data_IF_349842713585
#
_entry.id   IF_349842713585
#
_cell.length_a   1.000
_cell.length_b   1.000
_cell.length_c   1.000
_cell.angle_alpha   90.00
_cell.angle_beta   90.00
_cell.angle_gamma   90.00
#
_symmetry.space_group_name_H-M   'P 1'
#
loop_
_entity.id
_entity.type
_entity.pdbx_description
1 polymer ?
#
# COMPACT_ATOMS: atom_id res chain seq x y z
N UNK A 1 5.86 -16.78 -26.76
CA UNK A 1 5.57 -17.42 -25.86
C UNK A 1 4.48 -16.57 -25.02
N UNK A 2 3.17 -16.62 -25.01
CA UNK A 2 2.01 -15.90 -24.83
C UNK A 2 1.73 -15.58 -23.50
N UNK A 3 1.92 -14.35 -23.12
CA UNK A 3 1.58 -13.77 -21.38
C UNK A 3 0.46 -13.93 -21.39
N UNK A 4 -0.61 -14.10 -22.20
CA UNK A 4 -2.30 -14.30 -21.90
C UNK A 4 -2.31 -14.92 -20.71
N UNK A 5 -1.96 -15.85 -20.55
CA UNK A 5 -2.68 -17.33 -19.43
C UNK A 5 -1.93 -16.45 -17.84
N UNK A 6 -0.70 -15.33 -18.11
CA UNK A 6 -0.53 -15.20 -16.74
C UNK A 6 -1.42 -13.48 -15.97
N UNK A 7 -2.06 -13.37 -17.44
CA UNK A 7 -2.73 -11.83 -16.95
C UNK A 7 -3.88 -12.62 -16.72
N UNK A 8 -4.43 -13.34 -17.23
CA UNK A 8 -5.82 -14.00 -16.83
C UNK A 8 -6.03 -14.59 -15.65
N UNK A 9 -4.49 -15.11 -14.86
CA UNK A 9 -4.48 -15.55 -13.46
C UNK A 9 -4.72 -14.63 -12.33
N UNK A 10 -3.94 -13.71 -12.62
CA UNK A 10 -3.71 -12.24 -11.78
C UNK A 10 -5.23 -11.25 -11.90
N UNK A 11 -5.52 -11.43 -13.35
CA UNK A 11 -6.65 -10.58 -12.93
C UNK A 11 -8.13 -11.84 -12.49
N UNK A 12 -8.18 -12.56 -12.07
CA UNK A 12 -8.64 -13.69 -11.77
C UNK A 12 -8.80 -13.51 -10.25
N UNK A 13 -7.34 -13.37 -10.09
CA UNK A 13 -6.85 -13.45 -8.38
C UNK A 13 -7.62 -11.83 -7.98
N UNK A 14 -6.93 -10.95 -8.46
CA UNK A 14 -7.73 -9.71 -8.26
C UNK A 14 -9.45 -9.42 -8.16
N UNK A 15 -9.79 -10.43 -9.20
CA UNK A 15 -11.40 -10.30 -9.26
C UNK A 15 -12.17 -11.28 -8.02
N UNK A 16 -11.14 -12.21 -7.82
CA UNK A 16 -12.00 -13.06 -6.80
C UNK A 16 -11.81 -12.11 -5.47
N UNK A 17 -10.68 -11.74 -5.29
CA UNK A 17 -10.38 -10.89 -4.17
C UNK A 17 -11.07 -9.52 -4.12
N UNK A 18 -11.45 -8.80 -5.16
CA UNK A 18 -12.50 -7.86 -5.19
C UNK A 18 -14.27 -8.10 -5.45
N UNK A 19 -14.52 -9.10 -5.49
CA UNK A 19 -15.80 -10.00 -5.54
C UNK A 19 -16.32 -10.94 -3.87
N UNK A 20 -14.88 -10.69 -3.15
CA UNK A 20 -15.21 -11.31 -1.89
C UNK A 20 -15.54 -10.13 -0.63
N UNK A 21 -14.87 -9.17 -1.56
CA UNK A 21 -14.88 -7.59 -0.77
C UNK A 21 -16.01 -7.24 -0.66
N UNK A 22 -16.60 -7.40 -1.74
CA UNK A 22 -17.67 -6.67 -2.58
C UNK A 22 -18.94 -7.33 -2.05
N UNK A 23 -18.86 -8.70 -2.34
CA UNK A 23 -20.64 -9.88 -2.29
C UNK A 23 -20.82 -9.94 -0.72
N UNK A 24 -20.06 -9.32 0.44
CA UNK A 24 -20.82 -9.43 2.15
C UNK A 24 -21.67 -8.26 1.96
N UNK A 25 -23.08 -8.50 2.03
CA UNK A 25 -23.92 -6.98 2.09
C UNK A 25 -23.80 -6.79 3.66
N UNK A 26 -23.26 -6.11 4.41
CA UNK A 26 -22.75 -5.53 5.51
C UNK A 26 -21.65 -4.88 5.85
N UNK A 27 -20.69 -4.38 4.84
CA UNK A 27 -19.46 -4.00 4.42
C UNK A 27 -19.40 -2.19 5.03
N UNK A 28 -20.42 -1.63 4.44
CA UNK A 28 -21.13 -0.55 4.52
C UNK A 28 -21.12 -0.03 6.49
N UNK A 29 -21.40 -0.53 6.99
CA UNK A 29 -22.22 -0.77 7.83
C UNK A 29 -21.33 -0.57 9.16
N UNK A 30 -19.94 -1.14 8.85
CA UNK A 30 -19.23 -1.39 9.69
C UNK A 30 -18.00 -1.12 9.66
N UNK A 31 -17.49 -0.05 8.88
CA UNK A 31 -16.10 0.07 8.31
C UNK A 31 -15.83 1.33 8.82
N UNK A 32 -15.29 1.78 9.77
CA UNK A 32 -14.87 3.03 10.31
C UNK A 32 -12.99 3.33 10.02
N UNK A 33 -13.29 4.73 9.55
CA UNK A 33 -11.73 5.61 9.42
C UNK A 33 -11.45 5.37 10.72
N UNK A 34 -10.08 4.91 10.57
CA UNK A 34 -9.45 4.66 11.42
C UNK A 34 -8.00 5.92 11.81
N UNK A 35 -7.30 6.16 10.50
CA UNK A 35 -6.59 7.29 10.41
C UNK A 35 -6.24 8.10 9.09
N UNK A 36 -6.12 9.06 9.55
CA UNK A 36 -5.91 10.09 8.22
C UNK A 36 -4.47 10.97 8.25
N UNK A 37 -3.65 11.24 7.26
CA UNK A 37 -2.60 11.71 7.68
C UNK A 37 -1.72 12.23 6.20
N UNK A 38 -0.73 12.57 6.52
CA UNK A 38 0.54 12.70 5.14
C UNK A 38 1.58 11.80 5.68
N UNK A 39 1.93 11.13 4.40
CA UNK A 39 3.03 10.55 4.30
C UNK A 39 4.31 11.08 3.66
N UNK A 40 5.47 10.86 3.80
CA UNK A 40 6.53 11.54 3.22
C UNK A 40 7.55 9.95 2.73
N UNK A 41 7.63 9.90 1.22
CA UNK A 41 8.64 8.56 0.53
C UNK A 41 9.41 9.19 0.74
N UNK A 42 10.64 8.08 0.74
CA UNK A 42 11.66 8.68 -0.23
C UNK A 42 12.46 7.29 -0.84
N UNK A 43 13.19 6.69 -1.70
CA UNK A 43 13.19 5.79 -2.43
C UNK A 43 15.24 6.04 -2.57
N UNK A 44 15.91 5.22 -1.88
CA UNK A 44 17.33 5.21 -2.70
C UNK A 44 17.51 4.36 -4.17
N UNK A 45 18.82 4.35 -4.60
CA UNK A 45 18.84 3.90 -6.02
C UNK A 45 19.22 2.00 -5.65
N UNK A 46 19.02 1.52 -4.92
CA UNK A 46 19.08 0.44 -4.59
C UNK A 46 17.85 0.02 -3.51
N UNK A 47 16.54 -1.01 -4.25
CA UNK A 47 16.24 -1.43 -3.78
C UNK A 47 16.28 -2.55 -2.71
N UNK A 48 15.37 -3.19 -1.85
CA UNK A 48 15.17 -3.89 -0.94
C UNK A 48 14.94 -5.46 -1.47
N UNK A 49 13.72 -5.04 -2.82
CA UNK A 49 13.30 -6.11 -3.39
C UNK A 49 13.05 -5.51 -4.95
N UNK A 50 13.54 -6.18 -6.03
CA UNK A 50 13.67 -5.89 -7.75
C UNK A 50 14.66 -6.00 -8.28
N UNK A 51 14.52 -4.96 -9.00
CA UNK A 51 16.08 -4.65 -9.97
C UNK A 51 16.37 -3.47 -9.37
N UNK A 52 17.55 -2.84 -9.61
CA UNK A 52 18.36 -1.63 -9.33
C UNK A 52 17.76 -0.29 -10.13
N UNK A 53 17.22 0.62 -9.14
CA UNK A 53 16.29 1.80 -10.09
C UNK A 53 17.67 2.70 -10.24
N UNK A 54 16.96 3.26 -11.12
CA UNK A 54 17.66 4.44 -12.44
C UNK A 54 17.84 5.71 -11.62
N UNK A 55 16.71 5.96 -10.73
CA UNK A 55 17.15 7.47 -9.96
C UNK A 55 16.03 6.88 -8.44
N UNK A 56 16.54 8.33 -7.74
CA UNK A 56 15.97 8.15 -6.40
C UNK A 56 14.44 8.80 -6.69
N UNK A 57 13.52 8.52 -5.95
CA UNK A 57 12.42 9.12 -6.20
C UNK A 57 11.97 9.58 -4.59
N UNK A 58 11.03 10.42 -4.68
CA UNK A 58 10.65 10.92 -3.39
C UNK A 58 8.69 11.05 -4.04
N UNK A 59 7.94 10.69 -2.75
CA UNK A 59 6.62 10.59 -2.37
C UNK A 59 5.93 11.54 -1.35
N UNK A 60 4.88 12.25 -2.22
CA UNK A 60 3.70 13.26 -0.93
C UNK A 60 2.80 12.70 -1.36
N UNK A 61 1.76 11.95 -0.17
CA UNK A 61 0.82 11.62 -0.44
C UNK A 61 0.03 11.74 1.15
N UNK A 62 -1.66 11.83 0.53
CA UNK A 62 -2.35 11.56 2.13
C UNK A 62 -3.10 10.12 2.13
N UNK A 63 -2.64 9.67 2.98
CA UNK A 63 -3.52 8.06 3.27
C UNK A 63 -4.33 7.80 4.43
N UNK A 64 -5.52 7.34 4.11
CA UNK A 64 -6.68 7.22 4.94
C UNK A 64 -6.72 5.57 5.06
N UNK A 65 -6.69 5.17 6.49
CA UNK A 65 -6.91 3.78 7.12
C UNK A 65 -8.21 3.60 7.42
N UNK A 66 -8.96 2.37 6.99
CA UNK A 66 -9.80 2.04 7.51
C UNK A 66 -10.24 0.83 7.91
N UNK A 67 -11.32 0.64 9.06
CA UNK A 67 -11.17 -0.85 9.52
C UNK A 67 -12.66 -1.55 8.72
N UNK A 68 -11.88 -2.80 8.54
CA UNK A 68 -12.83 -3.46 7.60
C UNK A 68 -13.47 -4.78 8.71
N UNK A 69 -14.76 -5.49 8.67
CA UNK A 69 -15.26 -6.23 10.14
C UNK A 69 -14.65 -7.10 10.28
N UNK A 70 -13.80 -7.68 9.96
CA UNK A 70 -12.98 -9.44 10.27
C UNK A 70 -12.04 -8.61 11.13
N UNK A 71 -12.06 -9.18 12.65
CA UNK A 71 -11.22 -9.42 13.44
C UNK A 71 -11.54 -9.97 14.47
N UNK A 72 -10.01 -10.46 14.69
CA UNK A 72 -9.79 -11.89 15.93
C UNK A 72 -8.80 -11.33 17.00
N UNK A 73 -9.22 -12.22 18.21
CA UNK A 73 -8.54 -11.33 19.46
C UNK A 73 -7.71 -12.67 19.78
N UNK A 74 -6.63 -12.57 20.26
CA UNK A 74 -5.26 -13.65 20.35
C UNK A 74 -5.10 -14.36 21.74
N UNK A 75 -6.24 -14.73 22.02
CA UNK A 75 -6.72 -15.76 23.20
C UNK A 75 -6.51 -14.54 23.65
N UNK A 76 -6.45 -14.54 25.47
CA UNK A 76 -6.79 -13.95 26.68
C UNK A 76 -5.77 -12.27 26.52
N UNK A 77 -5.46 -12.18 25.46
CA UNK A 77 -4.26 -10.99 25.44
C UNK A 77 -4.86 -9.81 24.67
N UNK A 78 -4.47 -8.87 24.99
CA UNK A 78 -5.66 -7.42 24.21
C UNK A 78 -4.54 -7.31 22.70
N UNK A 79 -3.80 -8.37 22.53
CA UNK A 79 -3.50 -8.39 20.95
C UNK A 79 -4.92 -9.13 20.36
N UNK A 80 -4.85 -8.31 18.60
CA UNK A 80 -5.46 -8.58 17.69
C UNK A 80 -5.34 -9.07 16.62
N UNK A 81 -5.90 -9.50 15.68
CA UNK A 81 -5.74 -9.23 14.05
C UNK A 81 -6.72 -8.42 13.73
N UNK A 82 -6.64 -8.14 12.66
CA UNK A 82 -7.43 -7.22 12.31
C UNK A 82 -7.70 -6.91 10.70
N UNK A 83 -8.21 -6.75 9.66
CA UNK A 83 -8.64 -6.32 8.50
C UNK A 83 -8.59 -4.76 8.47
N UNK A 84 -7.90 -4.42 7.64
CA UNK A 84 -7.48 -3.11 7.14
C UNK A 84 -7.80 -2.61 5.51
N UNK A 85 -8.68 -1.58 5.44
CA UNK A 85 -8.03 -0.93 3.84
C UNK A 85 -7.39 0.48 4.13
N UNK A 86 -6.02 0.37 3.49
CA UNK A 86 -5.38 1.90 3.33
C UNK A 86 -5.66 2.02 1.93
N UNK A 87 -6.18 3.42 1.54
CA UNK A 87 -5.90 4.59 1.07
C UNK A 87 -5.18 5.47 0.25
N UNK A 88 -4.26 5.74 -0.82
CA UNK A 88 -3.72 7.18 -0.73
C UNK A 88 -3.28 7.87 -1.86
N UNK A 89 -3.63 8.81 -1.72
CA UNK A 89 -3.72 9.75 -3.20
C UNK A 89 -2.22 10.54 -3.04
N UNK A 90 -1.47 10.95 -3.86
CA UNK A 90 -0.54 11.90 -3.88
C UNK A 90 0.77 11.93 -5.18
N UNK A 91 1.39 12.62 -4.81
CA UNK A 91 2.53 12.89 -6.23
C UNK A 91 3.66 12.22 -5.65
N UNK A 92 4.07 11.05 -7.28
CA UNK A 92 5.77 10.76 -7.13
C UNK A 92 6.69 11.80 -7.80
N UNK A 93 7.71 11.76 -7.57
CA UNK A 93 8.68 12.73 -8.35
C UNK A 93 9.67 11.76 -8.54
N UNK A 94 10.79 12.06 -9.72
CA UNK A 94 11.72 11.24 -9.66
C UNK A 94 12.26 11.76 -11.20
N UNK A 95 13.40 12.12 -11.45
CA UNK A 95 14.86 11.90 -12.73
C UNK A 95 13.86 14.01 -13.23
N UNK A 96 13.56 14.66 -12.18
CA UNK A 96 12.87 16.29 -12.16
C UNK A 96 11.67 15.89 -13.21
N UNK A 97 11.08 15.21 -12.82
CA UNK A 97 9.95 15.22 -13.40
C UNK A 97 8.66 14.37 -12.37
N UNK A 98 7.29 14.83 -12.81
CA UNK A 98 6.03 14.80 -11.40
C UNK A 98 4.88 14.05 -11.82
N UNK A 99 4.35 12.99 -10.97
CA UNK A 99 3.50 12.00 -11.46
C UNK A 99 2.06 11.85 -10.55
N UNK A 100 1.40 11.67 -10.57
CA UNK A 100 0.42 11.80 -9.77
C UNK A 100 -0.12 10.31 -9.24
N UNK A 101 -0.04 9.42 -8.35
CA UNK A 101 -0.37 7.99 -7.99
C UNK A 101 -1.63 8.26 -6.72
N UNK A 102 -2.06 7.05 -6.70
CA UNK A 102 -3.13 6.36 -5.75
C UNK A 102 -3.05 5.17 -5.71
N UNK A 103 -3.15 4.67 -4.56
CA UNK A 103 -3.45 3.38 -3.63
C UNK A 103 -4.15 2.69 -3.30
N UNK A 104 -4.80 1.50 -3.25
CA UNK A 104 -5.77 0.60 -2.83
C UNK A 104 -5.47 -0.35 -2.34
N UNK A 105 -5.02 -0.70 -0.50
CA UNK A 105 -4.22 -1.82 -0.35
C UNK A 105 -4.72 -2.37 0.80
N UNK A 106 -6.17 -3.57 0.62
CA UNK A 106 -6.61 -3.89 1.79
C UNK A 106 -5.15 -4.43 2.73
N UNK A 107 -5.71 -5.04 3.84
CA UNK A 107 -4.23 -5.22 5.03
C UNK A 107 -4.65 -6.02 6.26
N UNK A 108 -3.56 -6.54 6.63
CA UNK A 108 -3.97 -7.71 8.04
C UNK A 108 -3.05 -6.95 8.84
N UNK A 109 -3.41 -6.20 10.12
CA UNK A 109 -2.81 -5.61 11.18
C UNK A 109 -2.94 -6.35 12.38
N UNK A 110 -1.88 -6.23 12.91
CA UNK A 110 -1.43 -7.02 14.06
C UNK A 110 -1.00 -5.86 15.38
N UNK A 111 -2.55 -5.55 16.12
CA UNK A 111 -2.53 -4.41 17.37
C UNK A 111 -2.54 -5.17 18.38
N UNK A 112 -1.78 -4.27 19.47
CA UNK A 112 -1.58 -4.59 20.56
C UNK A 112 -1.47 -3.25 21.46
N UNK A 113 -1.33 -3.60 22.76
CA UNK A 113 -1.14 -3.17 23.85
C UNK A 113 -1.82 -1.78 23.95
N UNK A 114 -2.84 -1.87 24.39
CA UNK A 114 -4.42 -1.41 24.02
C UNK A 114 -4.78 -0.45 23.01
N UNK A 115 -3.46 -1.17 21.30
CA UNK A 115 -4.02 -0.06 20.40
C UNK A 115 -2.84 1.18 20.43
N UNK A 116 -2.05 0.48 21.09
CA UNK A 116 -0.49 1.71 21.34
C UNK A 116 0.39 1.78 20.29
N UNK A 117 0.37 -0.11 19.46
CA UNK A 117 1.22 -0.13 18.45
C UNK A 117 0.51 -0.95 17.46
N UNK A 118 1.06 -1.01 16.33
CA UNK A 118 0.48 -2.23 15.54
C UNK A 118 1.16 -2.50 14.29
N UNK A 119 1.69 -3.51 13.58
CA UNK A 119 2.11 -3.89 12.92
C UNK A 119 0.86 -4.60 11.43
N UNK A 120 1.58 -3.82 10.31
CA UNK A 120 0.49 -4.28 9.24
C UNK A 120 1.42 -4.58 8.07
N UNK A 121 0.93 -5.37 7.02
CA UNK A 121 1.29 -6.22 6.02
C UNK A 121 -0.18 -6.13 4.87
N UNK A 122 0.18 -5.75 3.46
CA UNK A 122 -0.95 -5.96 3.01
C UNK A 122 -0.52 -5.76 1.23
N UNK A 123 -1.07 -5.70 0.67
CA UNK A 123 -0.78 -6.25 -1.03
C UNK A 123 -2.41 -5.42 -1.06
N UNK A 124 -1.87 -4.62 -2.98
CA UNK A 124 -2.92 -4.50 -3.20
C UNK A 124 -2.84 -3.22 -4.65
N UNK A 125 -3.29 -2.36 -5.45
CA UNK A 125 -2.97 -1.46 -6.37
C UNK A 125 -2.46 -0.67 -6.47
N UNK A 126 -1.72 -0.16 -7.69
CA UNK A 126 -1.20 1.42 -7.22
C UNK A 126 -1.54 2.02 -8.62
N UNK A 127 -1.63 3.29 -8.72
CA UNK A 127 -2.39 3.59 -10.12
C UNK A 127 -1.56 5.21 -10.42
N UNK A 128 -0.66 5.15 -11.47
CA UNK A 128 0.45 5.99 -11.97
C UNK A 128 -0.40 6.68 -12.65
N UNK A 129 -0.37 8.18 -13.06
CA UNK A 129 -0.88 9.17 -14.08
C UNK A 129 0.37 9.09 -14.99
N UNK A 130 1.45 8.82 -14.47
CA UNK A 130 2.85 8.72 -15.29
C UNK A 130 4.05 7.67 -14.73
N UNK A 131 4.10 7.16 -15.73
CA UNK A 131 4.67 5.51 -15.46
C UNK A 131 5.94 5.40 -15.74
N UNK A 132 6.52 6.55 -16.67
CA UNK A 132 8.09 6.72 -17.12
C UNK A 132 8.75 8.24 -16.71
N UNK A 133 9.59 7.80 -16.28
CA UNK A 133 10.14 8.89 -15.47
C UNK A 133 11.74 9.19 -15.81
N UNK A 134 12.03 9.54 -17.18
CA UNK A 134 13.25 9.71 -17.41
C UNK A 134 13.85 7.98 -18.04
N UNK A 135 14.94 7.67 -18.24
CA UNK A 135 15.50 6.31 -18.52
C UNK A 135 14.78 5.19 -17.27
N UNK A 136 13.63 5.44 -16.35
CA UNK A 136 13.27 4.97 -15.26
C UNK A 136 11.39 4.76 -16.19
N UNK A 137 11.28 3.55 -16.34
CA UNK A 137 10.11 2.54 -16.77
C UNK A 137 9.45 1.40 -16.01
N UNK A 138 7.92 2.06 -15.52
CA UNK A 138 7.69 1.19 -14.82
C UNK A 138 6.49 0.40 -15.47
N UNK A 139 6.55 0.09 -16.56
CA UNK A 139 6.07 -0.68 -17.70
C UNK A 139 4.83 -0.42 -18.19
N UNK A 140 3.83 0.30 -16.93
CA UNK A 140 2.22 0.93 -17.55
C UNK A 140 1.53 1.94 -16.28
N UNK A 141 0.21 2.34 -16.25
CA UNK A 141 -0.30 3.09 -15.20
C UNK A 141 -0.54 2.14 -14.22
N UNK A 142 -0.62 0.76 -13.96
CA UNK A 142 -1.13 -0.29 -12.92
C UNK A 142 0.24 -1.30 -12.41
N UNK A 143 -0.11 -0.79 -11.14
CA UNK A 143 0.92 -1.26 -10.32
C UNK A 143 0.72 -2.37 -9.51
N UNK A 144 1.00 -3.52 -8.89
CA UNK A 144 1.28 -4.60 -7.74
C UNK A 144 1.86 -3.29 -6.21
N UNK A 145 1.14 -3.24 -5.10
CA UNK A 145 1.76 -2.76 -4.10
C UNK A 145 1.76 -4.08 -3.64
N UNK A 146 3.19 -3.88 -2.64
CA UNK A 146 3.07 -4.83 -1.18
C UNK A 146 3.84 -3.77 -0.43
N UNK A 147 3.29 -3.45 0.87
CA UNK A 147 3.35 -3.07 1.67
C UNK A 147 3.91 -4.04 3.36
N UNK A 148 4.67 -2.99 4.35
CA UNK A 148 4.46 -3.72 5.30
C UNK A 148 5.06 -2.15 6.34
N UNK A 149 4.14 -2.16 7.47
CA UNK A 149 4.15 -1.02 8.15
C UNK A 149 4.09 -1.37 9.92
N UNK A 150 4.80 -0.28 10.59
CA UNK A 150 4.61 -0.01 11.72
C UNK A 150 4.05 1.06 12.02
N UNK A 151 3.14 1.32 12.97
CA UNK A 151 2.57 2.27 13.54
C UNK A 151 2.17 2.22 15.18
N UNK A 152 2.50 3.81 15.36
CA UNK A 152 2.19 3.91 17.08
C UNK A 152 1.64 5.37 17.01
N UNK A 153 0.83 5.07 18.47
CA UNK A 153 -0.49 5.73 18.70
C UNK A 153 -0.16 6.37 20.24
N UNK A 154 1.18 7.55 19.84
CA UNK A 154 1.35 7.89 21.52
C UNK A 154 0.30 8.92 22.10
N UNK A 155 -0.34 9.39 21.37
CA UNK A 155 -1.46 10.28 22.06
C UNK A 155 -3.15 9.50 21.51
N UNK A 156 -4.49 9.92 22.06
CA UNK A 156 -5.46 9.28 21.73
C UNK A 156 -5.67 9.89 20.52
N UNK A 157 -5.66 10.94 19.61
CA UNK A 157 -6.07 11.66 18.70
C UNK A 157 -4.54 11.63 17.42
N UNK A 158 -3.55 11.12 17.48
CA UNK A 158 -2.52 11.34 16.86
C UNK A 158 -1.96 9.86 16.39
N UNK A 159 -0.86 9.71 15.76
CA UNK A 159 -0.34 8.67 15.41
C UNK A 159 0.85 8.57 14.30
N UNK A 160 2.22 8.17 14.52
CA UNK A 160 3.45 8.40 13.75
C UNK A 160 3.26 6.79 13.26
N UNK A 161 4.40 6.72 12.40
CA UNK A 161 4.70 5.52 11.68
C UNK A 161 5.99 5.35 10.65
N UNK A 162 5.87 4.31 10.35
CA UNK A 162 7.47 3.57 9.45
C UNK A 162 6.38 2.92 8.60
N UNK A 163 7.01 3.00 7.25
CA UNK A 163 6.88 1.96 6.46
C UNK A 163 7.37 1.88 4.99
N UNK A 164 7.33 0.48 4.23
CA UNK A 164 8.10 0.38 3.15
C UNK A 164 6.99 -0.32 2.29
N UNK A 165 7.42 0.25 1.04
CA UNK A 165 6.29 0.28 -0.07
C UNK A 165 6.72 -0.07 -1.12
N UNK A 166 6.38 -1.34 -1.77
CA UNK A 166 7.11 -1.75 -3.27
C UNK A 166 5.94 -1.73 -4.08
N UNK A 167 6.57 -0.99 -5.29
CA UNK A 167 5.32 -0.66 -6.53
C UNK A 167 5.98 -2.11 -7.80
N UNK A 168 5.29 -2.64 -8.19
CA UNK A 168 6.13 -3.68 -9.21
C UNK A 168 4.77 -3.54 -10.36
N UNK A 169 5.08 -3.84 -11.59
CA UNK A 169 4.11 -4.47 -12.29
C UNK A 169 3.91 -6.06 -12.27
N UNK A 170 4.93 -6.99 -11.71
CA UNK A 170 4.71 -7.97 -11.62
C UNK A 170 5.08 -8.63 -13.09
N UNK A 171 5.90 -8.60 -13.85
CA UNK A 171 6.45 -8.03 -15.46
C UNK A 171 5.01 -8.46 -16.21
N UNK A 172 3.48 -8.07 -16.05
CA UNK A 172 2.17 -7.37 -16.69
C UNK A 172 2.75 -7.23 -17.74
N UNK A 173 3.54 -5.98 -17.73
CA UNK A 173 4.08 -5.34 -19.58
C UNK A 173 5.27 -5.62 -20.06
N UNK A 174 6.15 -6.73 -19.20
CA UNK A 174 7.07 -6.98 -19.95
C UNK A 174 8.16 -7.21 -19.06
N UNK A 175 9.82 -7.69 -19.38
CA UNK A 175 10.66 -8.12 -18.65
C UNK A 175 11.46 -6.78 -18.36
N UNK A 176 11.46 -5.65 -18.82
CA UNK A 176 12.23 -4.63 -18.19
C UNK A 176 11.59 -3.40 -17.74
N UNK A 177 10.10 -3.92 -17.22
CA UNK A 177 9.85 -2.81 -15.95
C UNK A 177 10.46 -3.23 -15.31
N UNK A 178 10.71 -2.19 -14.30
CA UNK A 178 11.43 -1.42 -12.78
C UNK A 178 10.91 -1.59 -11.90
N UNK A 179 10.58 -1.99 -10.81
CA UNK A 179 9.93 -1.60 -9.40
C UNK A 179 10.49 -0.41 -8.73
N UNK A 180 9.86 0.14 -7.80
CA UNK A 180 10.29 0.90 -6.45
C UNK A 180 10.09 0.73 -5.57
N UNK A 181 11.05 0.99 -4.48
CA UNK A 181 10.76 0.57 -3.40
C UNK A 181 10.49 2.26 -2.47
N UNK A 182 9.59 2.72 -1.59
CA UNK A 182 9.56 3.87 -1.09
C UNK A 182 9.75 3.47 0.52
N UNK A 183 10.52 4.10 1.22
CA UNK A 183 10.40 4.09 2.70
C UNK A 183 9.53 5.35 3.19
N UNK A 184 8.26 5.13 3.96
CA UNK A 184 7.48 6.07 3.80
C UNK A 184 7.59 6.54 5.65
N UNK A 185 7.78 7.91 5.92
CA UNK A 185 7.48 8.39 7.28
C UNK A 185 5.73 8.69 6.97
N UNK A 186 4.78 8.31 8.52
CA UNK A 186 3.28 8.90 8.30
C UNK A 186 2.92 9.10 9.57
N UNK A 187 2.19 10.38 9.63
CA UNK A 187 1.77 10.77 10.54
C UNK A 187 0.69 11.49 10.62
N UNK A 188 -0.31 11.65 11.61
CA UNK A 188 -1.55 12.37 11.21
C UNK A 188 -2.40 12.19 12.24
N UNK A 189 -3.95 11.81 12.14
CA UNK A 189 -4.80 11.86 13.10
C UNK A 189 -5.66 10.57 13.03
N UNK A 190 -5.67 10.35 14.33
CA UNK A 190 -6.59 8.95 14.66
C UNK A 190 -7.78 9.31 15.19
N UNK A 191 -8.90 8.96 14.60
CA UNK A 191 -10.05 8.49 14.82
C UNK A 191 -10.33 7.69 16.24
#
# INVERSE_FOLDING_TARGET
MSYLPRFLALSMLMSLAFTALVCTPGLAEDSTLITVGPRLGFSGKTPLLGRQQKYSFNLYDIAAVWRLPWQWPLGDTDWKLETRLMTSAGALEGAGETGLMATLVPDLALSGWNGLVSLDAGAGAGFFSKYKFGAQDFGGPVQIVATVGIRVNPLAHAYAGFRVQHFSDARVYGPSALGVDMYLVEFGYRF
#
